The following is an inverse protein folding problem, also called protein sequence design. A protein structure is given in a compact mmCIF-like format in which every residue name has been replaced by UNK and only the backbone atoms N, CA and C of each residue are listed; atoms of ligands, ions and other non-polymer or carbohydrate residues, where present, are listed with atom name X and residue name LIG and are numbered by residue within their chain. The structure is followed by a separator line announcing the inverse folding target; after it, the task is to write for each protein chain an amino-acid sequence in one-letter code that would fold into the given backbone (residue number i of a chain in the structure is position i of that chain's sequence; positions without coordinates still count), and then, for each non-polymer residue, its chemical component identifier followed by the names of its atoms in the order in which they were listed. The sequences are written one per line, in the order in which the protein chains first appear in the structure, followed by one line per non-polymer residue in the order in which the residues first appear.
data_IF_309406242870
#
_entry.id   IF_309406242870
#
_cell.length_a   1.000
_cell.length_b   1.000
_cell.length_c   1.000
_cell.angle_alpha   90.00
_cell.angle_beta   90.00
_cell.angle_gamma   90.00
#
_symmetry.space_group_name_H-M   'P 1'
#
loop_
_entity.id
_entity.type
_entity.pdbx_description
1 polymer ?
#
# COMPACT_ATOMS: atom_id res chain seq x y z
N UNK A 1 -23.87 15.91 -0.89
CA UNK A 1 -22.40 15.23 0.34
C UNK A 1 -22.57 14.53 0.81
N UNK A 2 -21.67 13.11 0.76
CA UNK A 2 -21.58 12.21 1.86
C UNK A 2 -21.23 12.95 3.28
N UNK A 3 -21.27 12.61 4.25
CA UNK A 3 -21.69 12.93 5.67
C UNK A 3 -20.55 12.55 6.65
N UNK A 4 -19.49 13.28 6.75
CA UNK A 4 -18.01 12.70 7.37
C UNK A 4 -18.66 12.03 8.57
N UNK A 5 -18.40 10.58 8.98
CA UNK A 5 -18.50 9.98 10.26
C UNK A 5 -17.01 10.17 10.88
N UNK A 6 -16.50 10.21 12.03
CA UNK A 6 -16.07 9.67 13.37
C UNK A 6 -15.88 8.83 14.07
N UNK A 7 -14.87 8.11 14.60
CA UNK A 7 -14.86 6.92 15.14
C UNK A 7 -14.05 7.59 15.80
N UNK A 8 -13.86 6.56 17.89
CA UNK A 8 -12.32 6.50 18.37
C UNK A 8 -11.40 5.10 17.61
N UNK A 9 -10.14 5.79 18.04
CA UNK A 9 -9.10 4.99 17.42
C UNK A 9 -8.86 3.82 18.82
N UNK A 10 -8.98 2.80 18.23
CA UNK A 10 -8.87 1.54 18.98
C UNK A 10 -7.62 1.88 20.04
N UNK A 11 -7.60 1.73 21.56
CA UNK A 11 -6.74 1.90 22.20
C UNK A 11 -6.31 3.65 22.87
N UNK A 12 -7.06 4.49 21.95
CA UNK A 12 -7.19 5.92 22.13
C UNK A 12 -8.37 6.24 22.38
N UNK A 13 -9.12 5.77 23.10
CA UNK A 13 -10.29 6.17 23.11
C UNK A 13 -10.00 7.33 24.25
N UNK A 14 -11.31 8.68 24.08
CA UNK A 14 -10.91 9.65 24.59
C UNK A 14 -9.84 10.43 24.38
N UNK A 15 -9.04 10.44 23.21
CA UNK A 15 -7.52 11.22 22.73
C UNK A 15 -7.89 11.67 21.33
N UNK A 16 -8.22 10.44 20.47
CA UNK A 16 -7.97 10.35 19.05
C UNK A 16 -9.07 9.74 18.13
N UNK A 17 -9.65 10.49 16.89
CA UNK A 17 -10.64 10.19 16.14
C UNK A 17 -9.93 10.03 15.10
N UNK A 18 -10.30 9.12 14.36
CA UNK A 18 -10.33 8.80 12.77
C UNK A 18 -11.69 9.02 12.02
N UNK A 19 -11.70 9.50 10.92
CA UNK A 19 -12.44 10.42 9.95
C UNK A 19 -13.05 9.28 8.77
N UNK A 20 -14.24 8.54 8.24
CA UNK A 20 -14.49 7.83 7.28
C UNK A 20 -13.58 8.44 5.86
N UNK A 21 -13.29 9.37 5.94
CA UNK A 21 -12.30 10.06 4.92
C UNK A 21 -10.93 9.85 4.76
N UNK A 22 -10.49 9.63 6.18
CA UNK A 22 -9.28 9.52 6.31
C UNK A 22 -8.70 10.52 6.90
N UNK A 23 -9.28 11.35 7.50
CA UNK A 23 -8.97 12.58 8.91
C UNK A 23 -8.64 11.81 9.77
N UNK A 24 -7.51 12.58 10.62
CA UNK A 24 -7.45 12.25 12.07
C UNK A 24 -7.42 13.58 13.18
N UNK A 25 -7.85 13.21 14.06
CA UNK A 25 -8.23 14.53 15.08
C UNK A 25 -8.25 14.24 16.63
N UNK A 26 -7.47 14.95 17.16
CA UNK A 26 -7.48 15.03 18.72
C UNK A 26 -8.80 16.10 18.71
N UNK A 27 -9.02 15.12 20.56
CA UNK A 27 -10.47 15.50 20.74
C UNK A 27 -10.07 16.60 21.75
N UNK A 28 -11.06 17.36 22.58
CA UNK A 28 -11.18 17.90 23.65
C UNK A 28 -11.09 17.02 24.91
N UNK A 29 -9.87 17.40 25.96
CA UNK A 29 -10.15 16.93 26.64
C UNK A 29 -9.17 17.83 28.03
N UNK A 30 -9.60 17.32 29.47
CA UNK A 30 -8.56 18.01 30.50
C UNK A 30 -7.08 16.96 30.51
N UNK A 31 -6.49 17.48 30.71
CA UNK A 31 -4.99 16.80 31.04
C UNK A 31 -4.60 17.91 32.66
N UNK A 32 -3.57 16.89 33.81
CA UNK A 32 -3.25 17.11 34.37
C UNK A 32 -1.81 18.41 33.94
N UNK A 33 -1.33 19.61 34.46
CA UNK A 33 0.19 20.23 34.23
C UNK A 33 -0.01 20.73 35.21
N UNK A 34 1.28 20.62 36.00
CA UNK A 34 1.99 20.96 37.27
C UNK A 34 0.83 21.16 38.06
N UNK A 35 0.24 19.69 38.25
CA UNK A 35 -0.72 19.68 39.50
C UNK A 35 -2.07 20.28 39.08
N UNK A 36 -2.23 21.28 38.14
CA UNK A 36 -3.45 21.79 37.90
C UNK A 36 -4.37 21.22 36.67
N UNK A 37 -5.53 21.82 36.85
CA UNK A 37 -6.17 20.98 35.58
C UNK A 37 -6.05 21.92 34.10
N UNK A 38 -5.96 21.87 33.05
CA UNK A 38 -5.63 22.31 31.55
C UNK A 38 -6.35 21.45 30.49
N UNK A 39 -7.28 22.32 30.32
CA UNK A 39 -8.24 22.06 28.87
C UNK A 39 -7.08 21.92 27.80
N UNK A 40 -7.01 21.18 26.90
CA UNK A 40 -6.49 21.07 25.45
C UNK A 40 -7.92 20.79 24.42
N UNK A 41 -7.87 22.12 23.56
CA UNK A 41 -8.81 21.89 22.37
C UNK A 41 -8.79 21.24 21.22
N UNK A 42 -9.14 19.77 20.54
CA UNK A 42 -9.09 19.33 19.92
C UNK A 42 -8.84 19.98 18.09
N UNK A 43 -8.15 18.98 17.33
CA UNK A 43 -7.64 19.80 16.26
C UNK A 43 -7.50 18.33 15.20
N UNK A 44 -7.69 18.90 13.96
CA UNK A 44 -6.94 17.77 13.36
C UNK A 44 -5.71 17.96 13.08
N UNK A 45 -5.41 16.89 12.57
CA UNK A 45 -3.99 16.80 12.93
C UNK A 45 -2.82 16.74 11.33
N UNK A 46 -2.26 16.98 11.29
CA UNK A 46 -1.11 17.55 10.02
C UNK A 46 -0.76 15.45 9.89
N UNK A 47 -0.88 15.28 8.63
CA UNK A 47 -0.16 14.06 8.17
C UNK A 47 0.85 14.05 7.36
N UNK A 48 1.85 13.05 7.32
CA UNK A 48 3.16 13.01 6.49
C UNK A 48 2.90 11.82 5.46
N UNK A 49 3.33 11.86 4.58
CA UNK A 49 3.68 10.88 3.48
C UNK A 49 5.26 10.43 3.25
N UNK A 50 5.10 9.44 3.78
CA UNK A 50 6.11 8.49 3.08
C UNK A 50 7.04 8.15 2.16
N UNK A 51 8.15 7.32 1.69
CA UNK A 51 8.73 7.62 0.73
C UNK A 51 7.86 6.66 -0.64
N UNK A 52 6.94 5.71 0.58
CA UNK A 52 6.39 4.62 -0.69
C UNK A 52 5.00 5.60 -1.01
N UNK A 53 4.79 6.69 -0.73
CA UNK A 53 3.30 7.36 -0.82
C UNK A 53 2.21 7.02 0.12
N UNK A 54 2.45 6.43 1.42
CA UNK A 54 1.04 6.52 2.34
C UNK A 54 1.32 7.72 3.31
N UNK A 55 -0.10 8.02 3.48
CA UNK A 55 0.05 8.92 4.70
C UNK A 55 -0.28 8.32 5.55
N UNK A 56 0.65 8.88 6.87
CA UNK A 56 1.06 8.45 8.58
C UNK A 56 0.73 9.40 9.16
N UNK A 57 0.52 9.20 10.50
CA UNK A 57 1.14 10.22 11.69
C UNK A 57 1.47 9.43 13.05
N UNK A 58 1.79 10.11 13.70
CA UNK A 58 2.02 9.45 15.29
C UNK A 58 1.33 10.12 16.47
N UNK A 59 0.96 9.35 17.24
CA UNK A 59 -0.10 9.03 18.09
C UNK A 59 0.59 9.36 19.33
N UNK A 60 0.03 9.99 19.92
CA UNK A 60 0.84 10.04 21.77
C UNK A 60 -0.04 9.69 23.29
N UNK A 61 -0.15 8.86 23.65
CA UNK A 61 -0.67 8.45 24.81
C UNK A 61 0.20 7.97 26.34
N UNK A 62 -0.26 8.56 27.30
CA UNK A 62 0.25 8.24 28.24
C UNK A 62 2.11 8.13 28.44
N UNK A 63 2.39 9.39 28.01
CA UNK A 63 3.80 9.57 27.60
C UNK A 63 4.51 8.83 26.47
N UNK A 64 4.05 8.21 26.02
CA UNK A 64 4.43 7.19 24.32
C UNK A 64 4.07 7.64 23.42
N UNK A 65 4.76 7.98 22.07
CA UNK A 65 4.67 7.89 20.85
C UNK A 65 4.60 6.54 19.99
N UNK A 66 3.61 6.54 19.23
CA UNK A 66 3.46 5.47 18.09
C UNK A 66 3.14 6.23 16.60
N UNK A 67 3.97 5.59 15.76
CA UNK A 67 3.63 6.12 14.26
C UNK A 67 2.05 4.96 14.17
N UNK A 68 1.08 5.85 13.28
CA UNK A 68 0.60 4.64 12.11
C UNK A 68 0.07 5.24 11.14
N UNK A 69 -0.09 4.18 9.89
CA UNK A 69 -0.83 4.41 8.97
C UNK A 69 -2.32 4.88 9.05
N UNK A 70 -2.40 5.98 8.50
CA UNK A 70 -3.81 6.48 8.37
C UNK A 70 -5.04 5.86 7.54
N UNK A 71 -4.82 4.99 6.33
CA UNK A 71 -5.45 3.84 5.93
C UNK A 71 -5.64 2.64 6.92
N UNK A 72 -4.68 2.44 7.43
CA UNK A 72 -5.03 1.24 8.50
C UNK A 72 -6.19 1.72 9.74
N UNK A 73 -5.84 3.10 10.37
CA UNK A 73 -6.89 3.42 11.22
C UNK A 73 -8.01 3.73 11.04
N UNK A 74 -8.32 3.84 9.11
CA UNK A 74 -9.58 3.53 8.82
C UNK A 74 -10.23 2.41 8.63
N UNK A 75 -9.34 1.66 7.87
CA UNK A 75 -9.81 0.03 7.62
C UNK A 75 -10.27 -0.33 9.13
N UNK A 76 -9.75 -0.51 10.12
CA UNK A 76 -9.86 -0.52 11.23
C UNK A 76 -11.04 -0.31 12.14
N UNK A 77 -11.47 1.41 11.94
CA UNK A 77 -12.50 1.85 12.34
C UNK A 77 -13.51 1.92 11.30
N UNK A 78 -13.68 1.65 10.38
CA UNK A 78 -14.92 1.25 8.83
C UNK A 78 -15.18 0.19 8.15
N UNK A 79 -13.99 -0.13 7.82
CA UNK A 79 -13.88 -1.86 7.49
C UNK A 79 -14.34 -2.70 7.82
N UNK A 80 -15.40 -4.21 7.47
CA UNK A 80 -15.48 -4.79 7.79
C UNK A 80 -14.61 -6.06 7.70
N UNK A 81 -14.07 -6.70 8.70
CA UNK A 81 -12.44 -7.18 8.89
C UNK A 81 -13.45 -8.68 8.86
N UNK A 82 -13.99 -9.42 7.65
CA UNK A 82 -14.07 -11.35 7.81
C UNK A 82 -13.16 -12.35 8.34
N UNK A 83 -12.06 -11.92 8.88
CA UNK A 83 -10.87 -12.77 9.14
C UNK A 83 -9.99 -11.84 10.35
N UNK A 84 -10.78 -10.99 11.40
CA UNK A 84 -9.53 -11.02 12.64
C UNK A 84 -8.50 -11.67 13.03
N UNK A 85 -8.32 -12.65 13.07
CA UNK A 85 -7.24 -13.58 13.11
C UNK A 85 -6.44 -13.44 12.05
N UNK A 86 -6.58 -13.70 10.88
CA UNK A 86 -5.45 -13.47 10.24
C UNK A 86 -4.88 -12.14 10.19
N UNK A 87 -3.13 -12.53 9.39
CA UNK A 87 -2.37 -11.46 9.22
C UNK A 87 -3.07 -10.49 8.18
N UNK A 88 -3.82 -9.99 7.25
CA UNK A 88 -4.51 -9.13 6.96
C UNK A 88 -3.35 -7.67 6.11
N UNK A 89 -3.23 -7.62 5.27
CA UNK A 89 -3.02 -6.35 4.34
C UNK A 89 -4.31 -5.41 4.42
N UNK A 90 -4.28 -3.46 4.41
CA UNK A 90 -5.02 -3.26 3.60
C UNK A 90 -4.76 -2.61 2.26
N UNK A 91 -5.69 -2.59 1.17
CA UNK A 91 -5.16 -2.36 -0.04
C UNK A 91 -6.11 -1.19 -0.26
N UNK A 92 -6.02 -0.41 -1.68
CA UNK A 92 -6.46 0.87 -1.56
C UNK A 92 -6.93 0.62 -3.38
N UNK A 93 -8.86 0.32 -3.49
CA UNK A 93 -8.54 -0.43 -4.82
C UNK A 93 -8.59 0.48 -5.94
N UNK A 94 -8.69 1.64 -6.04
CA UNK A 94 -8.35 2.58 -6.94
C UNK A 94 -6.50 2.54 -6.87
N UNK A 95 -5.81 1.95 -6.50
CA UNK A 95 -4.38 2.15 -6.44
C UNK A 95 -3.77 3.25 -5.67
N UNK A 96 -4.62 4.68 -5.54
CA UNK A 96 -4.25 5.89 -4.91
C UNK A 96 -3.98 5.49 -3.40
N UNK A 97 -2.48 5.69 -2.91
CA UNK A 97 -2.11 5.67 -1.57
C UNK A 97 -2.51 6.36 -0.84
N UNK A 98 -2.87 7.68 -1.24
CA UNK A 98 -3.20 9.14 -0.37
C UNK A 98 -4.61 9.10 -0.13
N UNK A 99 -5.86 8.20 -1.24
CA UNK A 99 -7.13 8.67 -1.15
C UNK A 99 -7.30 7.02 0.00
N UNK A 100 -7.44 8.00 1.56
CA UNK A 100 -7.81 6.88 2.35
C UNK A 100 -9.57 7.01 3.09
N UNK A 101 -9.99 7.14 1.79
CA UNK A 101 -11.12 6.96 1.55
C UNK A 101 -11.89 5.66 2.05
N UNK A 102 -12.88 4.95 3.43
CA UNK A 102 -13.45 3.83 3.56
C UNK A 102 -13.98 2.87 2.78
N UNK A 103 -14.66 3.68 1.74
CA UNK A 103 -15.07 2.84 0.88
C UNK A 103 -13.94 1.93 -0.64
N UNK A 104 -12.78 3.05 -0.39
CA UNK A 104 -11.24 2.77 -1.25
C UNK A 104 -11.06 1.54 -0.53
N UNK A 105 -11.17 0.98 0.95
CA UNK A 105 -10.32 0.29 1.42
C UNK A 105 -10.62 -1.04 1.62
N UNK A 106 -10.02 -2.41 1.48
CA UNK A 106 -10.25 -3.41 1.95
C UNK A 106 -9.35 -4.20 2.34
N UNK A 107 -9.79 -5.07 3.19
CA UNK A 107 -8.74 -5.86 4.16
C UNK A 107 -8.40 -7.48 2.65
N UNK A 108 -7.45 -7.80 3.06
CA UNK A 108 -6.90 -8.71 1.71
C UNK A 108 -5.69 -9.47 2.25
N UNK A 109 -5.43 -10.32 1.85
CA UNK A 109 -4.03 -11.49 1.74
C UNK A 109 -3.11 -10.48 1.22
N UNK A 110 -1.53 -10.64 1.57
CA UNK A 110 -0.47 -9.93 0.94
C UNK A 110 -0.43 -10.73 -0.28
N UNK A 111 -0.64 -11.96 -0.63
CA UNK A 111 -0.62 -12.57 -2.28
C UNK A 111 -1.73 -11.58 -2.58
N UNK A 112 -3.34 -11.40 -2.46
CA UNK A 112 -3.72 -10.62 -3.35
C UNK A 112 -3.30 -9.05 -3.63
N UNK A 113 -3.19 -8.38 -2.41
CA UNK A 113 -2.31 -7.05 -2.35
C UNK A 113 -1.53 -7.51 -3.30
N UNK A 114 -0.01 -8.06 -3.35
CA UNK A 114 1.09 -8.22 -4.51
C UNK A 114 0.52 -8.26 -6.17
N UNK A 115 -0.41 -9.25 -5.58
CA UNK A 115 -1.11 -9.19 -7.40
C UNK A 115 -2.06 -8.10 -8.05
N UNK A 116 -2.85 -7.76 -7.11
CA UNK A 116 -3.89 -6.44 -7.15
C UNK A 116 -3.24 -5.50 -7.94
N UNK A 117 -3.97 -5.11 -9.22
CA UNK A 117 -4.17 -3.91 -9.81
C UNK A 117 -3.18 -3.94 -11.03
N UNK A 118 -2.53 -2.69 -11.11
CA UNK A 118 -1.55 -2.48 -12.48
C UNK A 118 -0.28 -2.52 -12.05
N UNK A 119 0.28 -2.95 -10.79
CA UNK A 119 1.72 -3.21 -10.13
C UNK A 119 2.50 -3.95 -10.81
N UNK A 120 2.24 -5.28 -11.02
CA UNK A 120 2.71 -6.10 -11.48
C UNK A 120 2.95 -5.93 -13.45
N UNK A 121 1.81 -5.50 -13.90
CA UNK A 121 2.21 -4.79 -15.63
C UNK A 121 3.09 -3.16 -15.06
N UNK A 122 3.18 -2.93 -14.32
CA UNK A 122 4.14 -1.48 -13.93
C UNK A 122 5.55 -2.05 -14.19
N UNK A 123 5.84 -3.03 -12.96
CA UNK A 123 7.05 -3.99 -13.37
C UNK A 123 7.49 -4.30 -13.88
N UNK A 124 6.90 -5.07 -14.78
CA UNK A 124 6.68 -5.76 -15.81
C UNK A 124 7.50 -5.16 -16.90
N UNK A 125 9.03 -5.89 -17.53
CA UNK A 125 9.75 -5.29 -18.48
C UNK A 125 10.06 -5.96 -19.40
N UNK A 126 8.97 -5.48 -20.49
CA UNK A 126 8.48 -5.88 -22.06
C UNK A 126 9.92 -6.27 -22.81
N UNK A 127 10.01 -7.65 -23.12
CA UNK A 127 11.04 -8.50 -24.16
C UNK A 127 10.98 -8.75 -25.53
N UNK A 128 11.98 -8.65 -25.91
CA UNK A 128 12.16 -9.11 -27.23
C UNK A 128 13.52 -10.15 -27.40
N UNK A 129 12.82 -11.20 -28.10
CA UNK A 129 13.31 -12.59 -28.03
C UNK A 129 13.54 -12.77 -29.68
N UNK A 130 14.28 -12.85 -30.55
CA UNK A 130 14.96 -12.76 -31.71
C UNK A 130 16.45 -13.26 -32.87
N UNK A 131 15.80 -13.88 -34.13
CA UNK A 131 17.15 -14.64 -34.21
C UNK A 131 16.97 -14.15 -35.81
N UNK A 132 17.49 -14.98 -36.67
CA UNK A 132 17.34 -14.87 -38.31
C UNK A 132 16.84 -14.91 -38.82
N UNK A 133 15.40 -15.48 -38.21
CA UNK A 133 13.94 -16.15 -38.98
C UNK A 133 13.45 -15.11 -38.53
N UNK A 134 12.93 -14.57 -37.08
CA UNK A 134 11.91 -14.26 -36.68
C UNK A 134 12.46 -13.33 -35.31
N UNK A 135 11.17 -12.70 -35.15
CA UNK A 135 11.07 -11.74 -33.57
C UNK A 135 9.78 -11.67 -33.05
N UNK A 136 10.06 -11.92 -31.89
CA UNK A 136 8.97 -12.26 -30.95
C UNK A 136 8.84 -11.31 -30.04
N UNK A 137 7.50 -10.67 -29.31
CA UNK A 137 7.18 -9.69 -28.54
C UNK A 137 6.82 -10.25 -27.25
N UNK A 138 7.21 -9.81 -26.48
CA UNK A 138 5.96 -10.18 -25.13
C UNK A 138 6.26 -8.98 -24.11
N UNK A 139 4.92 -8.86 -23.37
CA UNK A 139 5.16 -7.69 -22.46
C UNK A 139 5.39 -8.13 -21.05
N UNK A 140 6.41 -8.97 -20.83
CA UNK A 140 7.23 -9.72 -19.77
C UNK A 140 7.47 -10.65 -19.99
N UNK A 141 9.05 -11.33 -19.34
CA UNK A 141 9.42 -12.16 -19.14
C UNK A 141 8.54 -13.49 -19.04
N UNK A 142 7.59 -13.61 -17.93
CA UNK A 142 6.86 -14.08 -17.62
C UNK A 142 5.75 -14.65 -18.24
N UNK A 143 5.39 -13.35 -19.32
CA UNK A 143 4.64 -14.07 -20.53
C UNK A 143 5.46 -14.85 -21.66
N UNK A 144 6.77 -15.07 -21.64
CA UNK A 144 7.44 -15.62 -22.38
C UNK A 144 7.50 -16.98 -22.23
N UNK A 145 7.30 -17.53 -20.32
CA UNK A 145 7.56 -18.13 -19.75
C UNK A 145 6.96 -19.25 -20.11
N UNK A 146 5.12 -18.87 -20.07
CA UNK A 146 3.48 -19.18 -21.29
C UNK A 146 3.90 -20.04 -21.90
N UNK A 147 4.98 -19.02 -22.97
CA UNK A 147 5.50 -19.78 -24.34
C UNK A 147 6.64 -20.88 -24.19
N UNK A 148 6.24 -21.31 -23.09
CA UNK A 148 7.60 -22.48 -23.03
C UNK A 148 9.22 -21.92 -22.83
N UNK A 149 9.22 -20.77 -22.73
CA UNK A 149 10.92 -20.24 -22.40
C UNK A 149 11.62 -20.42 -20.76
N UNK A 150 12.42 -20.33 -20.62
CA UNK A 150 13.15 -20.06 -19.09
C UNK A 150 13.10 -18.90 -18.63
N UNK A 151 12.42 -18.17 -17.39
CA UNK A 151 12.85 -17.09 -16.93
C UNK A 151 13.91 -16.81 -16.37
N UNK A 152 15.11 -17.26 -16.14
CA UNK A 152 15.97 -17.36 -15.42
C UNK A 152 17.42 -17.61 -16.70
N UNK A 153 16.82 -17.80 -17.70
CA UNK A 153 17.73 -18.06 -18.62
C UNK A 153 17.66 -16.79 -19.72
N UNK A 154 16.65 -16.39 -19.57
CA UNK A 154 16.18 -15.03 -20.65
C UNK A 154 17.10 -13.86 -20.01
N UNK A 155 16.44 -14.61 -18.25
CA UNK A 155 17.78 -13.25 -17.30
C UNK A 155 18.80 -13.25 -17.79
N UNK A 156 19.59 -14.63 -17.88
CA UNK A 156 21.06 -14.11 -18.13
C UNK A 156 21.37 -13.71 -19.37
N UNK A 157 20.29 -13.89 -20.12
CA UNK A 157 21.40 -13.47 -21.62
C UNK A 157 20.41 -12.25 -21.77
N UNK A 158 19.60 -11.30 -21.46
CA UNK A 158 19.26 -10.20 -20.95
C UNK A 158 20.55 -9.25 -20.55
N UNK A 159 20.91 -9.58 -19.37
CA UNK A 159 22.16 -9.29 -18.55
C UNK A 159 23.50 -9.70 -19.58
N UNK A 160 23.69 -10.01 -20.72
CA UNK A 160 24.92 -10.59 -21.24
C UNK A 160 25.91 -11.31 -20.73
N UNK A 161 24.70 -12.37 -19.76
CA UNK A 161 25.90 -13.82 -19.05
C UNK A 161 25.81 -14.89 -20.29
N UNK A 162 24.98 -15.08 -21.17
CA UNK A 162 24.97 -16.01 -22.30
C UNK A 162 24.50 -15.44 -22.91
N UNK A 163 24.89 -16.02 -24.42
CA UNK A 163 24.41 -15.24 -25.69
C UNK A 163 23.03 -15.83 -26.18
N UNK A 164 22.73 -16.40 -25.60
CA UNK A 164 21.22 -17.42 -26.61
C UNK A 164 20.78 -18.01 -25.31
N UNK A 165 18.99 -18.46 -25.64
CA UNK A 165 18.16 -19.33 -24.94
C UNK A 165 17.53 -19.86 -26.14
N UNK A 166 16.92 -21.19 -26.44
CA UNK A 166 16.27 -21.71 -27.12
C UNK A 166 16.55 -21.06 -28.37
N UNK A 167 17.75 -20.98 -28.58
CA UNK A 167 18.06 -20.35 -30.35
C UNK A 167 18.12 -18.58 -30.41
N UNK A 168 17.41 -17.95 -29.30
CA UNK A 168 17.11 -16.43 -29.58
C UNK A 168 17.94 -15.90 -28.81
N UNK A 169 18.26 -14.87 -29.61
CA UNK A 169 18.85 -13.27 -28.54
C UNK A 169 17.85 -12.20 -27.70
N UNK A 170 17.96 -12.09 -26.73
CA UNK A 170 17.04 -11.44 -25.69
C UNK A 170 17.55 -10.12 -25.47
N UNK A 171 16.79 -9.13 -25.25
CA UNK A 171 16.87 -7.98 -25.22
C UNK A 171 15.78 -7.23 -24.40
N UNK A 172 15.56 -6.54 -23.65
CA UNK A 172 14.35 -5.66 -23.21
C UNK A 172 13.98 -4.48 -24.45
N UNK A 173 12.63 -4.81 -24.38
CA UNK A 173 12.16 -4.07 -25.00
C UNK A 173 12.08 -2.22 -25.07
N UNK A 174 12.68 -1.21 -25.08
CA UNK A 174 12.81 -0.14 -24.76
C UNK A 174 11.69 1.07 -25.05
#
# INVERSE_FOLDING_TARGET
MEQVIWKDIKGYEGYYQVSSHGQVRSIDRIVMSGGFPRKIKGQILAQTTDRDGYKHLRLRKNGKEKSFFVHRLVAEAFVYNKKPDENLQVNHKDEDKTNNHFSNLEWCTAEYNINYGTRNQRLSKPVIAYNDRETLFFNSMTEAVYEGFTLSAISKVVKGKTKTHKGYRWRLAN
#
